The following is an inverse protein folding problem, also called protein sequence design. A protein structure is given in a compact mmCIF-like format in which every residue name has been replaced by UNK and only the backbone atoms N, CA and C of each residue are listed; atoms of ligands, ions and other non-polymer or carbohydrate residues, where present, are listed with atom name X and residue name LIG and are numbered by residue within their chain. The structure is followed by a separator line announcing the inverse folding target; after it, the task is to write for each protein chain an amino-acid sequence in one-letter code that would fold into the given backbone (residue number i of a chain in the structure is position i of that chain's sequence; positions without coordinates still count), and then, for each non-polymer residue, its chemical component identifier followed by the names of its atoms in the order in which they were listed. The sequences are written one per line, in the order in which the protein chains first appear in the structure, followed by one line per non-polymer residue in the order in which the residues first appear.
data_IF_058428322964
#
_entry.id   IF_058428322964
#
_cell.length_a   1.000
_cell.length_b   1.000
_cell.length_c   1.000
_cell.angle_alpha   90.00
_cell.angle_beta   90.00
_cell.angle_gamma   90.00
#
_symmetry.space_group_name_H-M   'P 1'
#
loop_
_entity.id
_entity.type
_entity.pdbx_description
1 polymer ?
#
# COMPACT_ATOMS: atom_id res chain seq x y z
N UNK A 1 -4.07 -7.00 -32.76
CA UNK A 1 -4.91 -6.60 -32.33
C UNK A 1 -4.53 -6.10 -31.05
N UNK A 2 -3.84 -4.83 -31.23
CA UNK A 2 -3.54 -4.14 -29.61
C UNK A 2 -5.42 -4.37 -28.87
N UNK A 3 -4.79 -4.78 -27.72
CA UNK A 3 -5.96 -5.19 -26.56
C UNK A 3 -5.30 -3.58 -25.94
N UNK A 4 -6.36 -2.92 -26.21
CA UNK A 4 -6.39 -1.61 -25.19
C UNK A 4 -6.64 -2.16 -23.54
N UNK A 5 -5.22 -1.65 -22.91
CA UNK A 5 -5.17 -1.61 -21.65
C UNK A 5 -6.41 -0.70 -21.13
N UNK A 6 -7.47 -0.85 -20.69
CA UNK A 6 -8.54 -0.42 -19.94
C UNK A 6 -8.02 -0.23 -18.75
N UNK A 7 -7.69 1.11 -18.32
CA UNK A 7 -7.61 0.79 -16.59
C UNK A 7 -8.90 1.36 -16.07
N UNK A 8 -9.67 0.35 -14.99
CA UNK A 8 -11.04 0.77 -14.61
C UNK A 8 -10.69 1.78 -13.19
N UNK A 9 -10.63 2.68 -13.18
CA UNK A 9 -10.47 3.74 -12.22
C UNK A 9 -11.02 3.60 -10.74
N UNK A 10 -12.65 2.88 -11.04
CA UNK A 10 -13.40 2.26 -9.86
C UNK A 10 -12.94 1.19 -9.19
N UNK A 11 -11.62 -0.15 -9.99
CA UNK A 11 -11.04 -1.01 -9.18
C UNK A 11 -9.98 -0.53 -8.73
N UNK A 12 -9.57 0.65 -9.14
CA UNK A 12 -8.11 0.56 -9.03
C UNK A 12 -8.45 1.10 -7.07
N UNK A 13 -9.53 2.56 -7.60
CA UNK A 13 -9.95 3.11 -6.44
C UNK A 13 -10.13 2.08 -5.29
N UNK A 14 -10.88 1.20 -5.16
CA UNK A 14 -11.03 -0.28 -4.76
C UNK A 14 -9.99 -0.92 -3.76
N UNK A 15 -9.01 -1.05 -5.08
CA UNK A 15 -7.84 -2.00 -4.22
C UNK A 15 -7.60 -0.96 -3.57
N UNK A 16 -6.95 0.33 -3.48
CA UNK A 16 -6.58 0.97 -2.75
C UNK A 16 -7.19 1.07 -0.98
N UNK A 17 -8.77 1.22 -1.06
CA UNK A 17 -9.44 1.23 -0.40
C UNK A 17 -9.16 -0.32 0.86
N UNK A 18 -9.15 -1.31 0.33
CA UNK A 18 -8.98 -2.56 0.37
C UNK A 18 -6.97 -2.73 1.07
N UNK A 19 -6.32 -2.35 0.50
CA UNK A 19 -5.19 -2.36 1.41
C UNK A 19 -5.02 -1.03 2.33
N UNK A 20 -5.80 0.04 2.60
CA UNK A 20 -6.21 0.77 3.91
C UNK A 20 -6.30 0.04 5.24
N UNK A 21 -7.48 -0.61 4.14
CA UNK A 21 -8.53 -1.20 5.12
C UNK A 21 -7.52 -2.70 5.73
N UNK A 22 -7.11 -3.30 5.01
CA UNK A 22 -5.83 -4.38 5.67
C UNK A 22 -4.83 -3.89 6.59
N UNK A 23 -3.90 -2.51 6.24
CA UNK A 23 -3.53 -1.88 7.06
C UNK A 23 -3.90 -2.04 8.25
N UNK A 24 -4.99 -1.05 8.37
CA UNK A 24 -5.66 -0.67 9.81
C UNK A 24 -6.12 -1.63 10.52
N UNK A 25 -6.77 -2.63 9.79
CA UNK A 25 -6.99 -4.08 10.60
C UNK A 25 -6.23 -5.22 11.27
N UNK A 26 -4.89 -4.94 10.75
CA UNK A 26 -3.55 -5.36 10.91
C UNK A 26 -2.48 -4.25 12.14
N UNK A 27 -3.45 -3.34 12.02
CA UNK A 27 -2.85 -2.30 13.47
C UNK A 27 -1.26 -1.75 12.77
N UNK A 28 -1.33 -2.00 11.53
CA UNK A 28 0.08 -1.89 11.05
C UNK A 28 1.32 -1.01 11.37
N UNK A 29 0.51 0.26 12.18
CA UNK A 29 1.39 1.24 12.13
C UNK A 29 1.62 1.10 14.28
N UNK A 30 0.98 0.46 15.06
CA UNK A 30 0.93 0.41 16.59
C UNK A 30 2.62 -0.39 16.58
N UNK A 31 3.37 0.60 17.79
CA UNK A 31 4.18 -0.01 18.31
C UNK A 31 4.27 -1.13 18.86
N UNK A 32 5.11 -1.87 18.93
CA UNK A 32 5.55 -2.94 20.10
C UNK A 32 6.07 -2.40 20.79
N UNK A 33 5.51 -2.37 22.32
CA UNK A 33 6.12 -2.27 23.33
C UNK A 33 7.36 -3.30 24.05
N UNK A 34 8.59 -2.38 24.38
CA UNK A 34 9.62 -3.64 24.58
C UNK A 34 9.52 -4.12 25.65
N UNK A 35 9.48 -5.63 25.94
CA UNK A 35 9.18 -6.38 27.22
C UNK A 35 10.46 -5.96 28.46
N UNK A 36 10.25 -5.93 29.82
CA UNK A 36 10.92 -5.00 30.57
C UNK A 36 10.43 -6.64 31.42
N UNK A 37 11.54 -6.69 32.84
CA UNK A 37 10.85 -7.52 34.16
C UNK A 37 9.89 -6.63 34.69
N UNK A 38 9.61 -5.74 34.28
CA UNK A 38 8.62 -4.60 34.60
C UNK A 38 7.05 -5.11 34.26
N UNK A 39 7.32 -5.24 33.13
CA UNK A 39 5.93 -5.55 32.36
C UNK A 39 5.51 -7.21 31.97
N UNK A 40 6.73 -8.45 32.02
CA UNK A 40 6.81 -9.44 31.97
C UNK A 40 6.70 -9.95 33.14
N UNK A 41 6.95 -9.58 34.36
CA UNK A 41 7.10 -10.30 35.59
C UNK A 41 8.83 -11.14 35.84
N UNK A 42 9.02 -11.95 35.10
CA UNK A 42 9.96 -12.81 35.32
C UNK A 42 10.83 -12.63 33.88
N UNK A 43 12.30 -12.41 34.04
CA UNK A 43 13.75 -12.11 33.85
C UNK A 43 13.86 -13.05 32.68
N UNK A 44 13.83 -14.80 33.18
CA UNK A 44 13.72 -15.51 31.72
C UNK A 44 12.79 -15.81 30.85
N UNK A 45 11.56 -15.04 31.39
CA UNK A 45 10.01 -14.65 30.01
C UNK A 45 10.79 -13.46 29.47
N UNK A 46 11.27 -12.77 29.22
CA UNK A 46 11.55 -11.43 28.99
C UNK A 46 12.42 -11.70 27.13
N UNK A 47 12.96 -12.88 27.27
CA UNK A 47 13.70 -13.18 26.31
C UNK A 47 13.18 -13.65 25.32
N UNK A 48 12.35 -14.16 25.72
CA UNK A 48 11.45 -15.16 25.02
C UNK A 48 10.41 -14.06 24.29
N UNK A 49 9.93 -13.20 25.33
CA UNK A 49 8.52 -12.39 24.96
C UNK A 49 9.66 -11.63 23.56
N UNK A 50 10.83 -10.87 24.09
CA UNK A 50 11.38 -10.25 23.16
C UNK A 50 11.53 -10.94 21.67
N UNK A 51 12.27 -11.85 22.20
CA UNK A 51 12.31 -12.31 20.35
C UNK A 51 11.06 -12.64 19.50
N UNK A 52 9.91 -12.89 20.55
CA UNK A 52 8.41 -13.15 19.71
C UNK A 52 7.99 -11.50 19.33
N UNK A 53 8.24 -10.86 19.95
CA UNK A 53 8.41 -9.33 19.53
C UNK A 53 8.99 -8.88 18.79
N UNK A 54 9.71 -9.28 18.35
CA UNK A 54 10.71 -8.76 17.48
C UNK A 54 9.93 -9.37 15.84
N UNK A 55 10.14 -10.95 16.37
CA UNK A 55 9.40 -11.72 14.81
C UNK A 55 8.00 -11.56 14.41
N UNK A 56 7.10 -10.92 15.72
CA UNK A 56 5.96 -10.11 15.42
C UNK A 56 6.47 -8.65 14.73
N UNK A 57 6.68 -7.89 15.05
CA UNK A 57 7.41 -6.60 14.65
C UNK A 57 8.38 -7.09 12.90
N UNK A 58 8.76 -7.83 12.53
CA UNK A 58 9.64 -7.91 11.49
C UNK A 58 8.44 -8.42 10.43
N UNK A 59 7.21 -9.00 10.73
CA UNK A 59 6.30 -10.00 9.87
C UNK A 59 5.66 -8.69 9.89
N UNK A 60 5.46 -7.82 10.96
CA UNK A 60 4.37 -6.92 10.20
C UNK A 60 4.85 -5.44 9.72
N UNK A 61 6.37 -5.27 9.61
CA UNK A 61 7.10 -4.71 9.01
C UNK A 61 7.07 -4.95 7.16
N UNK A 62 7.66 -6.46 7.38
CA UNK A 62 7.48 -6.85 5.71
C UNK A 62 5.96 -6.79 5.30
N UNK A 63 4.84 -6.89 5.83
CA UNK A 63 3.64 -6.69 5.29
C UNK A 63 3.08 -5.18 5.17
N UNK A 64 3.33 -4.48 5.97
CA UNK A 64 3.51 -2.63 5.85
C UNK A 64 4.12 -2.51 4.35
N UNK A 65 5.42 -2.70 4.52
CA UNK A 65 6.23 -2.80 3.50
C UNK A 65 5.61 -3.15 2.02
N UNK A 66 4.85 -4.57 1.86
CA UNK A 66 4.56 -4.75 0.80
C UNK A 66 2.77 -4.28 0.47
N UNK A 67 2.08 -3.60 1.68
CA UNK A 67 0.65 -2.94 1.86
C UNK A 67 1.49 -1.40 0.80
N UNK A 68 2.35 -0.66 1.07
CA UNK A 68 2.68 0.42 0.66
C UNK A 68 2.59 0.35 -0.40
N UNK A 69 3.98 -0.45 -1.09
CA UNK A 69 4.71 -0.52 -2.47
C UNK A 69 3.48 -1.15 -3.42
N UNK A 70 2.57 -1.68 -3.01
CA UNK A 70 1.43 -2.09 -3.85
C UNK A 70 0.30 -0.75 -4.48
N UNK A 71 0.21 -0.10 -3.00
CA UNK A 71 -0.64 1.03 -3.07
C UNK A 71 0.07 1.88 -3.87
N UNK A 72 1.70 2.12 -3.80
CA UNK A 72 2.30 3.38 -4.78
C UNK A 72 2.51 2.74 -5.86
N UNK A 73 2.16 1.51 -6.36
CA UNK A 73 2.52 1.08 -7.52
C UNK A 73 0.90 1.50 -8.62
N UNK A 74 -0.11 1.13 -7.97
CA UNK A 74 -1.58 1.43 -8.08
C UNK A 74 -1.96 3.13 -8.26
N UNK A 75 -1.62 3.77 -7.40
CA UNK A 75 -1.10 5.54 -7.40
C UNK A 75 -0.38 5.86 -8.60
N UNK A 76 0.62 5.53 -8.70
CA UNK A 76 1.42 5.40 -10.07
C UNK A 76 0.62 5.10 -11.43
N UNK A 77 -0.41 4.09 -11.58
CA UNK A 77 -0.60 3.73 -12.20
C UNK A 77 -2.16 4.19 -12.98
N UNK A 78 -2.64 5.08 -12.02
CA UNK A 78 -3.72 5.52 -11.70
C UNK A 78 -3.09 7.25 -12.46
N UNK A 79 -1.89 8.02 -11.99
CA UNK A 79 -1.69 9.24 -12.52
C UNK A 79 -1.22 9.18 -13.99
N UNK A 80 -0.49 7.64 -14.49
CA UNK A 80 0.26 6.94 -15.69
C UNK A 80 -1.02 7.60 -16.51
N UNK A 81 -1.81 6.92 -16.03
CA UNK A 81 -3.56 6.82 -17.09
C UNK A 81 -3.97 8.29 -17.32
N UNK A 82 -4.56 9.18 -16.26
CA UNK A 82 -4.70 10.33 -16.36
C UNK A 82 -3.80 11.32 -17.02
N UNK A 83 -2.64 11.12 -17.26
CA UNK A 83 -2.08 11.84 -18.11
C UNK A 83 -1.91 11.26 -19.56
N UNK A 84 -2.38 10.08 -19.45
CA UNK A 84 -2.10 9.54 -21.53
C UNK A 84 -3.53 9.95 -21.77
N UNK A 85 -4.61 10.36 -21.01
CA UNK A 85 -6.13 10.23 -21.44
C UNK A 85 -6.04 12.08 -21.87
N UNK A 86 -5.52 12.72 -20.43
CA UNK A 86 -5.27 14.24 -21.06
C UNK A 86 -4.24 14.40 -22.66
N UNK A 87 -3.49 13.99 -22.52
CA UNK A 87 -2.30 13.53 -23.62
C UNK A 87 -3.57 13.71 -25.14
N UNK A 88 -4.13 12.31 -24.77
CA UNK A 88 -4.63 12.17 -25.83
C UNK A 88 -6.13 12.90 -26.28
N UNK A 89 -7.26 13.51 -25.17
CA UNK A 89 -7.92 14.54 -25.26
C UNK A 89 -7.07 15.70 -26.34
N UNK A 90 -6.06 16.38 -25.92
CA UNK A 90 -5.46 17.75 -26.26
C UNK A 90 -5.28 17.16 -27.53
N UNK A 91 -4.58 16.13 -27.92
CA UNK A 91 -4.31 15.99 -29.44
C UNK A 91 -5.87 15.49 -30.26
N UNK A 92 -7.03 15.18 -29.74
CA UNK A 92 -8.18 15.18 -31.03
C UNK A 92 -8.61 16.32 -30.58
N UNK A 93 -8.28 17.24 -29.31
CA UNK A 93 -8.98 18.96 -29.83
C UNK A 93 -8.12 19.47 -30.73
N UNK A 94 -6.64 19.99 -30.83
CA UNK A 94 -5.34 20.26 -31.94
C UNK A 94 -6.08 19.77 -33.26
N UNK A 95 -6.53 18.37 -33.22
CA UNK A 95 -6.91 18.20 -34.83
C UNK A 95 -8.23 18.52 -35.43
N UNK A 96 -8.99 18.56 -34.35
CA UNK A 96 -10.21 19.09 -34.90
C UNK A 96 -10.30 20.86 -34.67
N UNK A 97 -9.97 21.24 -34.47
CA UNK A 97 -9.37 23.08 -34.97
C UNK A 97 -8.75 23.18 -35.90
N UNK A 98 -8.03 22.42 -36.40
CA UNK A 98 -6.71 22.62 -37.59
C UNK A 98 -8.07 22.26 -39.05
N UNK A 99 -8.67 21.79 -38.61
CA UNK A 99 -9.64 21.22 -39.79
C UNK A 99 -10.74 22.01 -40.04
#
# INVERSE_FOLDING_TARGET
MAENLTIVEESVSTLMQGFNSIRDRLNLDEQITEPSSDNVGCSELVDAVFAFNHQVSDTKNKYKKKTENLRDFLENVKTGSDEADEAIAKAISDAVHQS
#
